data_IF_197780010191
#
_entry.id   IF_197780010191
#
_cell.length_a   1.000
_cell.length_b   1.000
_cell.length_c   1.000
_cell.angle_alpha   90.00
_cell.angle_beta   90.00
_cell.angle_gamma   90.00
#
_symmetry.space_group_name_H-M   'P 1'
#
loop_
_entity.id
_entity.type
_entity.pdbx_description
1 polymer ?
#
# COMPACT_ATOMS: atom_id res chain seq x y z
N UNK A 1 -18.22 -9.73 57.32
CA UNK A 1 -16.91 -9.82 56.74
C UNK A 1 -16.65 -11.01 55.77
N UNK A 2 -17.02 -10.92 54.61
CA UNK A 2 -16.25 -11.90 53.68
C UNK A 2 -15.64 -11.29 52.96
N UNK A 3 -13.95 -12.08 52.96
CA UNK A 3 -13.13 -11.31 52.29
C UNK A 3 -13.03 -12.28 50.68
N UNK A 4 -13.65 -12.14 49.63
CA UNK A 4 -13.17 -12.85 48.25
C UNK A 4 -11.97 -12.50 47.65
N UNK A 5 -11.11 -13.64 48.18
CA UNK A 5 -9.77 -13.53 47.34
C UNK A 5 -9.76 -13.71 45.71
N UNK A 6 -9.82 -12.77 44.68
CA UNK A 6 -9.89 -12.92 43.20
C UNK A 6 -8.33 -13.18 43.26
N UNK A 7 -8.02 -14.46 42.67
CA UNK A 7 -6.95 -14.74 42.35
C UNK A 7 -6.88 -14.52 40.68
N UNK A 8 -5.89 -13.00 40.86
CA UNK A 8 -5.59 -13.04 39.04
C UNK A 8 -4.82 -13.94 38.64
N UNK A 9 -5.18 -14.20 37.80
CA UNK A 9 -4.24 -14.92 36.51
C UNK A 9 -3.97 -13.69 35.43
N UNK A 10 -2.70 -13.52 35.74
CA UNK A 10 -1.94 -13.27 35.25
C UNK A 10 -2.06 -13.78 34.00
N UNK A 11 -2.92 -13.42 32.62
CA UNK A 11 -2.21 -13.98 31.56
C UNK A 11 -1.21 -13.22 30.69
N UNK A 12 0.24 -13.86 30.76
CA UNK A 12 0.96 -13.12 30.18
C UNK A 12 0.42 -13.92 28.63
N UNK A 13 -0.32 -12.93 27.78
CA UNK A 13 0.15 -12.73 26.42
C UNK A 13 1.24 -12.31 26.11
N UNK A 14 1.88 -13.48 24.90
CA UNK A 14 2.90 -13.55 24.52
C UNK A 14 2.45 -12.63 23.63
N UNK A 15 2.60 -11.47 23.38
CA UNK A 15 2.82 -10.12 22.80
C UNK A 15 3.58 -10.56 21.27
N UNK A 16 3.71 -9.96 20.60
CA UNK A 16 4.99 -9.26 19.63
C UNK A 16 5.44 -10.51 18.67
N UNK A 17 4.92 -10.61 17.27
CA UNK A 17 5.74 -11.17 15.98
C UNK A 17 5.92 -9.97 15.08
N UNK A 18 5.74 -8.88 14.95
CA UNK A 18 6.08 -7.75 14.42
C UNK A 18 6.66 -6.79 15.27
N UNK A 19 8.39 -6.56 14.90
CA UNK A 19 8.98 -5.53 15.34
C UNK A 19 9.20 -4.52 14.37
N UNK A 20 8.14 -3.36 14.83
CA UNK A 20 8.69 -1.89 14.71
C UNK A 20 9.67 -1.07 14.66
N UNK A 21 10.57 -1.59 13.18
CA UNK A 21 12.01 -0.77 13.37
C UNK A 21 12.06 0.90 13.21
N UNK A 22 10.98 1.30 12.76
CA UNK A 22 10.76 2.51 12.35
C UNK A 22 9.84 3.18 12.59
N UNK A 23 9.38 4.18 12.82
CA UNK A 23 7.43 5.29 12.37
C UNK A 23 7.97 6.16 12.47
N UNK A 24 7.32 6.97 11.68
CA UNK A 24 7.05 8.44 11.28
C UNK A 24 6.11 8.58 10.65
N UNK A 25 4.99 9.51 11.83
CA UNK A 25 3.59 9.90 11.32
C UNK A 25 3.63 11.68 11.42
N UNK A 26 4.83 12.27 11.27
CA UNK A 26 5.00 13.92 11.18
C UNK A 26 4.45 14.76 12.39
N UNK A 27 3.37 14.04 13.11
CA UNK A 27 2.64 15.38 14.20
C UNK A 27 3.62 15.77 14.90
N UNK A 28 5.19 15.36 14.82
CA UNK A 28 5.93 15.70 16.12
C UNK A 28 6.37 17.14 15.37
N UNK A 29 5.95 17.38 14.00
CA UNK A 29 6.42 19.18 13.54
C UNK A 29 6.31 20.10 14.10
N UNK A 30 6.83 21.02 14.07
CA UNK A 30 6.58 22.86 14.04
C UNK A 30 6.13 23.09 12.88
N UNK A 31 4.39 23.38 12.43
CA UNK A 31 3.78 24.22 11.98
C UNK A 31 4.38 25.54 11.99
N UNK A 32 3.64 26.34 11.09
CA UNK A 32 4.16 28.09 10.81
C UNK A 32 2.78 28.11 10.29
N UNK A 33 2.25 28.88 10.03
CA UNK A 33 0.65 29.85 9.56
C UNK A 33 1.15 29.47 7.76
N UNK A 34 0.05 29.97 7.07
CA UNK A 34 0.13 29.76 5.59
C UNK A 34 0.95 31.48 5.11
N UNK A 35 1.05 31.32 4.13
CA UNK A 35 2.16 32.64 3.23
C UNK A 35 1.70 33.22 1.89
N UNK A 36 1.33 32.43 1.33
CA UNK A 36 0.67 32.58 -0.34
C UNK A 36 -0.70 32.37 -0.41
N UNK A 37 -1.36 30.70 0.29
CA UNK A 37 -2.44 30.32 0.34
C UNK A 37 -3.28 30.88 1.45
N UNK A 38 -4.53 31.06 1.37
CA UNK A 38 -5.51 32.19 2.20
C UNK A 38 -6.20 31.16 3.11
N UNK A 39 -6.46 30.94 4.63
CA UNK A 39 -7.46 30.84 5.66
C UNK A 39 -6.59 30.75 6.61
N UNK A 40 -7.65 30.56 7.97
CA UNK A 40 -7.65 30.90 9.33
C UNK A 40 -6.41 29.37 9.86
N UNK A 41 -5.53 29.42 9.58
CA UNK A 41 -4.85 28.17 9.72
C UNK A 41 -3.30 28.53 10.39
N UNK A 42 -3.41 28.70 11.63
CA UNK A 42 -2.10 29.14 12.25
C UNK A 42 -1.14 28.03 12.58
N UNK A 43 -1.15 26.35 12.10
CA UNK A 43 -0.32 26.27 11.90
C UNK A 43 -0.69 25.18 10.74
N UNK A 44 -0.42 25.54 9.48
CA UNK A 44 -0.54 25.01 8.49
C UNK A 44 0.49 24.11 7.89
N UNK A 45 2.09 24.51 7.67
CA UNK A 45 2.59 23.81 7.12
C UNK A 45 4.18 23.86 7.34
N UNK A 46 5.21 23.34 7.05
CA UNK A 46 6.40 23.80 7.61
C UNK A 46 7.31 22.67 6.24
N UNK A 47 8.28 23.28 5.53
CA UNK A 47 9.30 22.95 4.66
C UNK A 47 10.35 22.26 5.86
N UNK A 48 10.68 22.41 7.19
CA UNK A 48 11.51 21.47 7.92
C UNK A 48 11.09 20.32 8.24
N UNK A 49 11.75 19.17 7.79
CA UNK A 49 11.50 17.58 7.39
C UNK A 49 11.68 17.09 9.38
N UNK A 50 11.24 15.55 9.50
CA UNK A 50 11.65 15.30 10.81
C UNK A 50 13.48 15.64 11.38
N UNK A 51 13.84 15.74 12.58
CA UNK A 51 15.06 15.07 12.47
C UNK A 51 16.17 14.29 11.68
N UNK A 52 16.87 14.40 11.06
CA UNK A 52 17.61 13.17 10.50
C UNK A 52 17.46 12.91 9.30
N UNK A 53 16.23 13.88 8.40
CA UNK A 53 15.92 13.09 7.24
C UNK A 53 16.21 14.84 6.36
N UNK A 54 16.04 14.33 5.00
CA UNK A 54 17.05 15.60 4.47
C UNK A 54 15.61 15.85 3.09
N UNK A 55 15.42 17.04 2.80
CA UNK A 55 14.75 17.63 1.94
C UNK A 55 15.20 18.52 0.44
N UNK A 56 14.90 17.66 -0.45
CA UNK A 56 15.22 18.53 -1.56
C UNK A 56 14.40 18.74 -2.61
N UNK A 57 14.53 20.38 -2.68
CA UNK A 57 13.52 21.03 -3.37
C UNK A 57 14.23 21.36 -4.91
N UNK A 58 15.74 21.68 -4.79
CA UNK A 58 16.55 22.48 -5.29
C UNK A 58 16.31 22.35 -7.53
N UNK A 59 15.43 20.96 -8.07
CA UNK A 59 15.06 20.87 -9.01
C UNK A 59 13.48 21.16 -9.03
N UNK A 60 13.30 22.01 -8.13
CA UNK A 60 11.91 22.56 -7.81
C UNK A 60 11.62 23.91 -8.90
N UNK A 61 11.14 24.62 -10.04
CA UNK A 61 11.45 25.66 -10.35
C UNK A 61 10.92 27.18 -9.42
N UNK A 62 11.41 27.86 -8.99
CA UNK A 62 11.08 29.34 -8.38
C UNK A 62 10.99 29.24 -7.07
N UNK A 63 11.91 27.87 -6.24
CA UNK A 63 11.93 28.21 -5.20
C UNK A 63 12.48 28.72 -4.49
N UNK A 64 11.81 29.67 -3.41
CA UNK A 64 12.41 30.65 -2.79
C UNK A 64 11.91 31.98 -3.48
N UNK A 65 11.15 32.47 -4.48
CA UNK A 65 10.78 33.18 -5.61
C UNK A 65 9.41 33.62 -5.03
N UNK A 66 9.66 34.49 -4.75
CA UNK A 66 7.88 34.81 -4.38
C UNK A 66 6.99 35.55 -4.85
N UNK A 67 7.38 35.46 -6.27
CA UNK A 67 6.53 35.13 -7.53
C UNK A 67 6.54 34.24 -8.39
N UNK A 68 7.04 32.96 -7.99
CA UNK A 68 7.03 31.91 -9.02
C UNK A 68 6.77 30.75 -8.17
N UNK A 69 5.87 29.64 -8.35
CA UNK A 69 5.54 28.43 -7.56
C UNK A 69 4.67 29.21 -6.02
N UNK A 70 4.11 28.49 -5.76
CA UNK A 70 3.07 28.48 -4.26
C UNK A 70 3.92 28.05 -3.41
N UNK A 71 4.59 28.97 -2.19
CA UNK A 71 6.06 28.79 -1.23
C UNK A 71 5.59 27.62 -0.49
N UNK A 72 3.97 27.15 -0.40
CA UNK A 72 3.55 26.16 0.51
C UNK A 72 3.96 24.69 -0.08
N UNK A 73 4.24 24.77 -1.43
CA UNK A 73 3.86 23.68 -2.13
C UNK A 73 5.38 23.40 -3.14
N UNK A 74 6.17 24.29 -2.76
CA UNK A 74 7.61 24.46 -3.78
C UNK A 74 8.72 22.73 -3.05
N UNK A 75 7.87 21.89 -3.62
CA UNK A 75 8.52 20.41 -3.36
C UNK A 75 8.10 20.03 -1.98
N UNK A 76 8.33 18.75 -1.63
CA UNK A 76 7.69 18.13 -0.33
C UNK A 76 7.35 19.13 0.58
N UNK A 77 6.38 19.25 1.29
CA UNK A 77 5.71 19.94 2.43
C UNK A 77 5.05 18.84 3.22
N UNK A 78 5.44 18.92 4.70
CA UNK A 78 4.74 18.26 5.83
C UNK A 78 3.60 19.90 6.28
N UNK A 79 2.59 19.19 5.51
CA UNK A 79 0.61 20.09 5.97
C UNK A 79 -0.07 19.46 7.20
N UNK A 80 -0.57 20.43 7.59
CA UNK A 80 -2.13 20.23 8.45
C UNK A 80 -2.69 19.90 7.17
N UNK A 81 -2.82 18.59 7.16
CA UNK A 81 -4.34 18.16 6.58
C UNK A 81 -5.60 18.40 6.01
N UNK A 82 -5.98 19.64 7.34
CA UNK A 82 -7.64 20.12 7.11
C UNK A 82 -6.85 21.81 6.01
N UNK A 83 -5.71 22.18 6.39
CA UNK A 83 -5.03 23.15 5.51
C UNK A 83 -5.21 22.50 4.20
N UNK A 84 -4.61 21.56 4.38
CA UNK A 84 -3.97 20.81 2.28
C UNK A 84 -5.95 20.44 1.82
N UNK A 85 -6.38 19.72 2.41
CA UNK A 85 -8.06 19.95 1.78
C UNK A 85 -8.50 21.39 1.55
N UNK A 86 -8.26 22.23 1.68
CA UNK A 86 -8.93 23.78 1.56
C UNK A 86 -8.20 24.27 0.75
N UNK A 87 -6.74 24.05 0.52
CA UNK A 87 -6.46 24.88 -0.29
C UNK A 87 -7.49 24.40 -1.97
N UNK A 88 -7.78 25.27 -3.07
CA UNK A 88 -8.32 25.15 -4.39
C UNK A 88 -10.16 25.45 -3.48
N UNK A 89 -10.38 25.61 -2.51
CA UNK A 89 -11.65 25.88 -2.10
C UNK A 89 -12.32 27.83 -2.01
N UNK A 90 -13.16 27.81 -3.27
CA UNK A 90 -13.98 28.99 -2.82
C UNK A 90 -14.53 29.32 -1.71
N UNK A 91 -15.13 28.01 -0.95
CA UNK A 91 -16.00 27.82 -0.32
C UNK A 91 -16.10 26.67 1.10
N UNK A 92 -15.58 26.46 1.88
CA UNK A 92 -15.78 25.32 3.04
C UNK A 92 -16.45 23.79 2.83
N UNK A 93 -17.37 24.29 1.89
CA UNK A 93 -18.55 23.08 1.56
C UNK A 93 -18.68 22.10 0.61
N UNK A 94 -17.62 22.41 -0.87
CA UNK A 94 -17.85 21.72 -1.42
C UNK A 94 -16.64 20.58 -1.43
N UNK A 95 -16.68 19.08 -1.63
CA UNK A 95 -15.81 18.13 -1.83
C UNK A 95 -15.04 18.41 -2.34
N UNK A 96 -13.73 18.17 -2.23
CA UNK A 96 -12.63 17.73 -3.14
C UNK A 96 -12.04 16.44 -3.40
N UNK A 97 -11.30 15.89 -4.12
CA UNK A 97 -11.02 14.19 -3.77
C UNK A 97 -9.72 14.56 -3.07
N UNK A 98 -9.29 15.78 -2.24
CA UNK A 98 -8.38 15.58 -0.86
C UNK A 98 -8.85 15.23 0.19
N UNK A 99 -10.47 15.22 0.12
CA UNK A 99 -11.14 14.82 1.21
C UNK A 99 -10.91 13.70 1.84
N UNK A 100 -10.86 12.45 0.70
CA UNK A 100 -10.68 11.31 0.11
C UNK A 100 -9.81 10.65 0.89
N UNK A 101 -8.72 11.06 1.00
CA UNK A 101 -7.38 10.58 2.22
C UNK A 101 -8.05 10.59 3.56
N UNK A 102 -8.20 9.38 3.95
CA UNK A 102 -8.87 9.22 5.36
C UNK A 102 -8.24 8.42 5.98
N UNK A 103 -6.69 7.49 5.31
CA UNK A 103 -5.78 7.18 6.11
C UNK A 103 -4.83 8.03 6.85
N UNK A 104 -4.44 9.08 6.46
CA UNK A 104 -3.71 10.28 6.59
C UNK A 104 -4.21 10.98 7.47
N UNK A 105 -3.51 11.54 8.52
CA UNK A 105 -3.91 12.45 10.01
C UNK A 105 -3.24 13.35 10.21
N UNK A 106 -3.30 14.26 11.22
CA UNK A 106 -3.12 15.67 11.46
C UNK A 106 -1.86 16.09 10.32
N UNK A 107 -0.69 16.00 10.29
CA UNK A 107 0.04 16.71 9.65
C UNK A 107 1.37 15.18 8.28
N UNK A 108 0.57 15.83 7.01
CA UNK A 108 0.82 14.66 6.21
C UNK A 108 2.75 15.28 5.38
N UNK A 109 2.89 14.48 4.31
CA UNK A 109 4.28 14.70 3.77
C UNK A 109 2.66 14.79 2.08
N UNK A 110 3.15 15.87 1.82
CA UNK A 110 2.62 16.58 0.50
C UNK A 110 3.89 17.27 -0.64
N UNK A 111 3.63 16.50 -1.67
CA UNK A 111 4.08 17.55 -2.98
C UNK A 111 3.11 17.84 -3.96
N UNK A 112 2.28 18.96 -4.42
CA UNK A 112 1.33 19.26 -5.07
C UNK A 112 2.01 20.59 -5.94
N UNK A 113 2.28 19.73 -7.27
CA UNK A 113 2.48 20.87 -7.89
C UNK A 113 1.04 21.16 -9.00
N UNK A 114 0.12 21.03 -8.26
CA UNK A 114 -0.95 21.44 -9.07
C UNK A 114 -0.93 22.33 -8.44
N UNK A 115 -1.08 22.71 -7.01
CA UNK A 115 -0.88 23.93 -6.52
C UNK A 115 0.30 24.90 -6.31
N UNK A 116 1.44 24.35 -6.79
CA UNK A 116 2.63 25.01 -6.71
C UNK A 116 2.61 26.06 -8.29
N UNK A 117 2.04 25.48 -9.00
CA UNK A 117 1.63 25.70 -10.72
C UNK A 117 0.76 27.38 -10.55
N UNK A 118 0.22 27.12 -9.84
CA UNK A 118 -0.76 28.45 -9.64
C UNK A 118 -0.45 30.01 -9.75
N UNK A 119 0.78 29.75 -9.34
CA UNK A 119 1.34 30.86 -9.25
C UNK A 119 2.61 31.13 -10.09
N UNK A 120 2.68 31.86 -11.44
CA UNK A 120 3.65 32.24 -12.11
C UNK A 120 3.46 31.13 -13.25
N UNK A 121 2.73 30.07 -13.28
CA UNK A 121 2.99 28.88 -14.20
C UNK A 121 4.43 28.54 -14.47
N UNK A 122 5.41 28.22 -13.64
CA UNK A 122 6.89 27.90 -13.79
C UNK A 122 6.34 26.12 -14.48
N UNK A 123 5.75 25.12 -14.54
CA UNK A 123 5.53 23.96 -15.09
C UNK A 123 6.00 24.73 -17.06
N UNK A 124 5.07 25.42 -17.24
CA UNK A 124 5.17 25.88 -19.00
C UNK A 124 6.09 26.26 -19.27
N UNK A 125 7.00 27.14 -18.09
CA UNK A 125 7.88 28.76 -18.09
C UNK A 125 9.44 28.47 -18.18
N UNK A 126 9.67 27.30 -16.65
CA UNK A 126 10.78 27.34 -16.43
C UNK A 126 10.99 25.52 -16.21
N UNK A 127 10.05 25.14 -16.45
CA UNK A 127 10.43 23.77 -16.01
C UNK A 127 9.55 22.60 -15.16
N UNK A 128 9.73 21.27 -15.12
CA UNK A 128 9.09 20.63 -14.62
C UNK A 128 9.34 20.10 -12.57
N UNK A 129 8.36 20.48 -12.26
CA UNK A 129 8.71 20.03 -10.92
C UNK A 129 9.33 18.98 -10.01
N UNK A 130 10.09 18.49 -9.82
CA UNK A 130 10.97 17.15 -9.22
C UNK A 130 11.76 17.88 -7.79
N UNK A 131 11.21 16.79 -6.91
CA UNK A 131 11.48 16.92 -5.32
C UNK A 131 11.88 15.38 -4.47
N UNK A 132 12.68 15.32 -3.49
CA UNK A 132 13.26 14.21 -3.54
C UNK A 132 13.13 14.50 -1.59
N UNK A 133 12.30 13.65 -0.94
CA UNK A 133 12.66 13.33 0.49
C UNK A 133 13.40 11.71 1.17
N UNK A 134 13.78 12.18 1.92
CA UNK A 134 14.68 10.94 2.41
C UNK A 134 14.90 10.92 3.69
N UNK A 135 14.61 9.69 4.12
CA UNK A 135 14.71 9.33 5.92
C UNK A 135 15.54 9.64 6.46
N UNK A 136 15.91 9.70 7.53
CA UNK A 136 17.48 8.80 8.39
C UNK A 136 17.90 7.98 8.07
N UNK A 137 18.65 7.62 8.33
CA UNK A 137 19.28 6.12 8.18
C UNK A 137 18.88 5.35 9.13
N UNK A 138 17.90 4.19 8.66
CA UNK A 138 17.42 3.54 9.35
C UNK A 138 18.58 1.81 9.75
N UNK A 139 18.12 1.93 11.48
CA UNK A 139 19.32 0.73 11.39
C UNK A 139 18.03 -0.48 11.94
N UNK A 140 18.88 -1.56 11.14
CA UNK A 140 17.89 -3.02 10.65
C UNK A 140 18.38 -3.89 11.77
N UNK A 141 19.58 -3.56 12.70
CA UNK A 141 19.87 -4.03 13.92
C UNK A 141 18.32 -5.05 14.67
N UNK A 142 17.22 -4.21 14.70
CA UNK A 142 16.10 -5.14 15.31
C UNK A 142 15.96 -6.37 14.37
N UNK A 143 15.81 -6.10 13.61
CA UNK A 143 15.80 -6.88 12.16
C UNK A 143 15.98 -8.05 11.92
N UNK A 144 17.43 -8.59 12.96
CA UNK A 144 18.65 -9.47 12.95
C UNK A 144 17.69 -10.83 13.41
N UNK A 145 17.46 -12.03 12.20
CA UNK A 145 17.04 -12.96 12.41
C UNK A 145 15.26 -13.22 12.47
N UNK A 146 14.95 -12.07 11.86
CA UNK A 146 13.15 -12.57 10.82
C UNK A 146 13.49 -12.62 9.44
N UNK A 147 12.51 -13.03 9.14
CA UNK A 147 12.07 -13.81 7.72
C UNK A 147 11.74 -12.69 7.17
N UNK A 148 11.29 -11.63 7.22
CA UNK A 148 10.72 -10.48 6.33
C UNK A 148 10.58 -9.31 6.76
N UNK A 149 10.66 -8.37 6.30
CA UNK A 149 10.96 -7.15 6.51
C UNK A 149 9.94 -6.03 5.19
N UNK A 150 9.31 -5.14 5.56
CA UNK A 150 8.37 -4.66 4.77
C UNK A 150 8.22 -2.74 5.23
N UNK A 151 8.12 -2.24 4.24
CA UNK A 151 7.98 -0.74 4.24
C UNK A 151 6.61 -0.47 4.46
N UNK A 152 5.78 0.53 5.20
CA UNK A 152 4.33 0.64 5.02
C UNK A 152 3.88 2.05 4.74
N UNK A 153 2.88 2.87 4.34
CA UNK A 153 2.90 3.61 4.13
C UNK A 153 1.18 4.66 3.86
N UNK A 154 0.78 5.20 4.22
CA UNK A 154 -0.49 5.49 3.79
C UNK A 154 -0.23 7.01 2.66
N UNK A 155 -0.78 6.62 1.69
CA UNK A 155 -0.81 7.51 0.32
C UNK A 155 -2.25 7.95 -0.12
N UNK A 156 -1.86 8.89 -0.59
CA UNK A 156 -3.39 9.81 -1.97
C UNK A 156 -2.24 9.95 -3.16
N UNK A 157 -2.53 9.61 -4.06
CA UNK A 157 -2.02 9.66 -5.52
C UNK A 157 -3.32 10.03 -6.48
N UNK A 158 -3.10 11.61 -6.89
CA UNK A 158 -3.90 12.21 -8.19
C UNK A 158 -2.64 12.43 -9.48
N UNK A 159 -3.01 11.29 -10.25
CA UNK A 159 -1.71 11.77 -11.32
C UNK A 159 -1.75 12.75 -12.37
N UNK A 160 -1.13 13.14 -13.36
CA UNK A 160 -1.32 14.28 -14.15
C UNK A 160 0.15 14.02 -15.30
N UNK A 161 -0.48 14.00 -16.45
CA UNK A 161 0.00 13.88 -18.10
C UNK A 161 -0.69 13.83 -19.33
N UNK A 162 -0.14 14.22 -20.51
CA UNK A 162 0.92 14.82 -20.91
C UNK A 162 0.90 16.17 -21.70
N UNK A 163 0.64 17.53 -20.60
CA UNK A 163 -0.08 18.38 -21.66
C UNK A 163 0.34 19.56 -21.10
N UNK A 164 1.69 19.88 -19.95
CA UNK A 164 2.14 20.61 -19.96
C UNK A 164 3.81 20.95 -20.34
N UNK A 165 4.54 21.69 -20.31
CA UNK A 165 5.91 21.95 -20.58
C UNK A 165 6.31 21.67 -21.61
N UNK A 166 5.46 21.58 -22.83
CA UNK A 166 5.32 21.05 -24.40
C UNK A 166 6.80 22.27 -24.81
N UNK A 167 6.84 23.48 -24.12
CA UNK A 167 7.79 24.21 -24.74
C UNK A 167 9.13 24.13 -24.21
N UNK A 168 9.66 23.34 -23.07
CA UNK A 168 10.31 23.20 -22.40
C UNK A 168 11.25 21.54 -22.50
N UNK A 169 10.18 20.77 -22.70
CA UNK A 169 10.71 19.35 -22.75
C UNK A 169 9.34 19.05 -23.91
N UNK A 170 9.77 18.97 -25.17
CA UNK A 170 8.83 18.38 -25.97
C UNK A 170 7.99 17.20 -25.75
N UNK A 171 8.65 15.87 -25.08
CA UNK A 171 8.23 14.88 -24.33
C UNK A 171 6.46 14.85 -23.75
N UNK A 172 6.89 16.17 -23.63
CA UNK A 172 5.47 16.25 -21.90
C UNK A 172 5.63 15.98 -20.89
N UNK A 173 5.38 16.26 -19.83
CA UNK A 173 5.12 15.88 -18.53
C UNK A 173 5.08 14.52 -18.37
N UNK A 174 5.23 13.80 -17.27
CA UNK A 174 4.33 12.62 -16.74
C UNK A 174 4.53 12.16 -15.26
N UNK A 175 4.16 13.33 -14.65
CA UNK A 175 4.03 12.93 -13.27
C UNK A 175 4.37 11.56 -12.38
N UNK A 176 5.55 11.39 -11.97
CA UNK A 176 6.03 10.31 -11.65
C UNK A 176 7.03 10.28 -10.42
N UNK A 177 6.00 9.12 -9.41
CA UNK A 177 6.71 8.96 -7.73
C UNK A 177 7.00 7.70 -7.75
N UNK A 178 8.13 7.93 -6.84
CA UNK A 178 9.47 6.65 -6.96
C UNK A 178 9.72 6.66 -5.70
N UNK A 179 9.89 5.19 -5.00
CA UNK A 179 10.58 4.78 -3.88
C UNK A 179 11.58 4.14 -4.15
N UNK A 180 13.26 4.13 -3.52
CA UNK A 180 13.97 4.42 -3.71
C UNK A 180 14.73 3.48 -2.01
N UNK A 181 14.93 2.27 -2.08
CA UNK A 181 15.75 1.60 -0.72
C UNK A 181 17.40 2.13 -1.07
N UNK A 182 17.78 2.86 -0.50
CA UNK A 182 19.48 3.35 -0.97
C UNK A 182 20.32 2.45 0.70
N UNK A 183 21.16 1.32 -0.17
CA UNK A 183 22.22 0.65 0.78
C UNK A 183 23.53 0.76 0.34
N UNK A 184 23.94 1.60 1.77
CA UNK A 184 26.00 2.48 1.20
C UNK A 184 25.84 3.12 0.13
N UNK A 185 26.30 2.34 -0.89
CA UNK A 185 26.11 3.44 -2.46
C UNK A 185 25.32 2.98 -3.22
N UNK A 186 24.30 1.76 -3.08
CA UNK A 186 23.56 1.49 -4.44
C UNK A 186 22.35 1.95 -3.70
N UNK A 187 21.50 2.05 -5.02
CA UNK A 187 19.79 2.35 -4.98
C UNK A 187 19.23 1.84 -5.83
N UNK A 188 18.26 1.09 -5.13
CA UNK A 188 17.23 0.25 -5.37
C UNK A 188 15.93 0.89 -5.57
N UNK A 189 15.27 0.89 -6.80
CA UNK A 189 13.82 0.92 -7.03
C UNK A 189 12.62 0.19 -6.70
N UNK A 190 12.09 0.57 -5.70
CA UNK A 190 11.16 -0.40 -5.02
C UNK A 190 9.68 -0.14 -5.69
N UNK A 191 9.29 1.26 -6.22
CA UNK A 191 8.40 1.35 -6.39
C UNK A 191 8.30 2.65 -8.09
N UNK A 192 7.58 2.39 -8.84
CA UNK A 192 7.62 3.23 -9.73
C UNK A 192 6.05 3.39 -10.26
N UNK A 193 5.34 4.72 -10.32
CA UNK A 193 4.02 4.65 -10.29
C UNK A 193 4.54 6.55 -10.96
N UNK A 194 3.56 5.89 -12.65
CA UNK A 194 3.29 6.79 -13.81
C UNK A 194 2.14 7.41 -13.55
N UNK A 195 1.71 8.42 -14.60
CA UNK A 195 0.40 8.97 -14.54
C UNK A 195 -0.02 9.13 -15.72
N UNK A 196 1.55 8.65 -17.07
CA UNK A 196 0.70 8.27 -18.25
C UNK A 196 0.07 6.31 -18.39
N UNK A 197 -0.94 6.42 -18.70
CA UNK A 197 -1.76 5.17 -19.35
C UNK A 197 -0.72 4.53 -20.38
N UNK A 198 0.03 5.01 -21.62
CA UNK A 198 0.55 4.29 -22.61
C UNK A 198 1.24 5.06 -22.59
N UNK A 199 2.71 4.91 -23.86
CA UNK A 199 3.48 5.23 -24.70
C UNK A 199 3.37 5.09 -26.00
N UNK A 200 3.59 6.01 -26.60
CA UNK A 200 3.23 6.52 -28.04
C UNK A 200 4.35 5.68 -28.90
N UNK A 201 4.06 4.52 -29.81
CA UNK A 201 4.58 3.92 -30.64
C UNK A 201 6.02 4.58 -31.57
N UNK A 202 5.24 5.80 -31.47
CA UNK A 202 5.89 6.15 -32.93
C UNK A 202 6.95 7.24 -32.00
N UNK A 203 6.91 8.14 -31.10
CA UNK A 203 7.62 8.68 -30.37
C UNK A 203 8.09 8.56 -29.12
N UNK A 204 7.37 7.55 -28.26
CA UNK A 204 8.12 7.01 -28.04
C UNK A 204 7.60 7.78 -26.46
N UNK A 205 7.14 8.83 -26.49
CA UNK A 205 6.42 9.68 -25.70
C UNK A 205 5.61 9.26 -24.69
N UNK A 206 5.58 9.16 -23.16
CA UNK A 206 4.21 9.32 -22.36
C UNK A 206 2.93 9.76 -23.18
N UNK A 207 1.83 9.10 -22.92
CA UNK A 207 0.67 9.73 -23.67
C UNK A 207 -0.94 9.16 -22.88
N UNK A 208 -2.03 9.47 -22.78
CA UNK A 208 -3.15 9.33 -22.84
C UNK A 208 -3.92 8.30 -23.47
N UNK A 209 -3.24 8.82 -25.03
CA UNK A 209 -4.47 8.20 -26.08
C UNK A 209 -3.99 6.86 -26.04
N UNK A 210 -4.54 5.63 -26.31
CA UNK A 210 -4.52 4.05 -27.29
C UNK A 210 -4.53 4.11 -28.34
N UNK A 211 -4.23 4.72 -29.03
CA UNK A 211 -3.71 4.79 -30.41
C UNK A 211 -2.76 6.26 -30.65
N UNK A 212 -1.81 6.08 -31.73
CA UNK A 212 -0.76 6.56 -31.86
C UNK A 212 -1.63 6.95 -33.24
N UNK A 213 -1.12 8.57 -33.60
CA UNK A 213 -1.44 9.42 -35.15
C UNK A 213 -1.56 8.71 -36.39
N UNK A 214 -1.12 7.18 -36.47
CA UNK A 214 -1.59 6.42 -37.27
C UNK A 214 -2.19 5.52 -36.73
N UNK A 215 -3.15 5.18 -36.51
CA UNK A 215 -4.34 4.48 -35.76
C UNK A 215 -3.43 2.64 -35.24
N UNK A 216 -2.19 2.78 -34.96
CA UNK A 216 -1.69 1.35 -34.28
C UNK A 216 -2.09 2.02 -32.66
N UNK A 217 -2.30 0.72 -31.81
CA UNK A 217 -2.26 0.63 -30.87
C UNK A 217 -0.67 1.36 -30.26
N UNK A 218 -1.31 2.04 -28.93
CA UNK A 218 0.00 2.40 -27.94
C UNK A 218 0.33 1.36 -27.43
N UNK A 219 1.66 1.54 -26.88
CA UNK A 219 2.23 0.57 -25.66
C UNK A 219 1.66 0.58 -24.35
N UNK A 220 1.29 -0.10 -23.37
CA UNK A 220 0.18 -0.07 -22.28
C UNK A 220 1.89 -0.21 -21.16
N UNK A 221 1.82 1.08 -20.73
CA UNK A 221 3.02 1.70 -19.68
C UNK A 221 2.37 0.57 -18.52
N UNK A 222 3.44 -0.44 -17.96
CA UNK A 222 3.05 -1.46 -16.25
C UNK A 222 3.38 -0.27 -15.33
N UNK A 223 3.93 0.78 -15.06
CA UNK A 223 3.62 1.40 -14.03
C UNK A 223 2.84 2.67 -14.24
N UNK A 224 1.73 2.47 -15.01
CA UNK A 224 0.54 3.32 -15.06
C UNK A 224 -0.12 3.33 -13.91
N UNK A 225 -0.46 3.94 -13.07
CA UNK A 225 -0.83 4.59 -11.45
C UNK A 225 -2.35 5.06 -11.86
N UNK A 226 -3.66 4.48 -12.00
CA UNK A 226 -4.47 5.34 -11.95
C UNK A 226 -4.59 6.29 -10.50
N UNK A 227 -5.83 7.24 -10.55
CA UNK A 227 -5.88 8.03 -9.02
C UNK A 227 -6.26 7.22 -8.28
N UNK A 228 -5.70 7.24 -6.81
CA UNK A 228 -6.15 6.72 -5.75
C UNK A 228 -5.67 7.53 -4.36
N UNK A 229 -7.09 7.93 -4.21
CA UNK A 229 -6.86 9.32 -3.05
C UNK A 229 -6.57 8.34 -1.84
N UNK A 230 -6.64 7.05 -1.38
CA UNK A 230 -6.65 6.76 -0.29
C UNK A 230 -6.28 5.41 0.26
N UNK A 231 -4.92 4.90 0.08
CA UNK A 231 -4.82 3.45 0.07
C UNK A 231 -3.35 3.18 0.80
N UNK A 232 -3.28 2.06 1.47
CA UNK A 232 -1.91 1.80 2.29
C UNK A 232 -1.04 0.94 1.48
N UNK A 233 0.34 1.73 1.08
CA UNK A 233 1.01 0.71 -0.14
C UNK A 233 2.03 0.12 1.17
N UNK A 234 2.25 -1.29 0.68
CA UNK A 234 3.26 -2.37 1.30
C UNK A 234 3.95 -2.75 0.39
N UNK A 235 5.46 -2.57 0.78
CA UNK A 235 6.50 -2.85 0.00
C UNK A 235 7.22 -3.86 0.67
N UNK A 236 7.69 -5.11 -0.31
CA UNK A 236 8.16 -5.99 0.62
C UNK A 236 9.70 -5.74 0.36
N UNK A 237 10.56 -5.82 1.12
CA UNK A 237 11.90 -5.49 1.40
C UNK A 237 12.72 -7.01 1.97
N UNK A 238 12.19 -7.81 1.95
CA UNK A 238 12.29 -8.94 2.67
C UNK A 238 14.13 -9.51 1.99
N UNK A 239 14.21 -9.38 0.68
CA UNK A 239 15.36 -9.55 0.18
C UNK A 239 16.96 -8.98 0.93
N UNK A 240 16.23 -7.68 1.23
CA UNK A 240 17.49 -6.62 2.08
C UNK A 240 17.55 -7.57 3.57
N UNK A 241 17.01 -8.37 3.82
CA UNK A 241 17.10 -9.44 5.76
C UNK A 241 18.41 -10.28 4.90
N UNK A 242 19.41 -10.10 5.70
CA UNK A 242 20.53 -11.32 5.33
C UNK A 242 19.97 -12.70 5.59
N UNK A 243 19.23 -13.50 5.28
CA UNK A 243 19.15 -14.60 5.25
C UNK A 243 19.98 -15.87 5.95
N UNK A 244 19.58 -16.53 6.74
CA UNK A 244 20.74 -17.34 7.94
C UNK A 244 20.41 -18.72 6.86
N UNK A 245 20.11 -19.14 6.04
CA UNK A 245 19.80 -20.07 5.41
C UNK A 245 20.75 -19.81 3.87
N UNK A 246 21.08 -19.07 3.92
CA UNK A 246 22.60 -18.58 2.78
C UNK A 246 21.99 -18.69 1.02
N UNK A 247 20.51 -18.90 0.34
CA UNK A 247 19.80 -18.69 -0.32
C UNK A 247 19.89 -16.98 -0.43
N UNK A 248 20.69 -16.43 -0.79
CA UNK A 248 20.38 -14.83 -1.28
C UNK A 248 20.09 -14.90 -2.76
N UNK A 249 19.06 -13.93 -2.69
CA UNK A 249 18.47 -13.42 -3.78
C UNK A 249 19.88 -11.80 -3.85
N UNK A 250 19.86 -11.69 -4.86
CA UNK A 250 21.56 -11.10 -5.18
C UNK A 250 21.60 -9.68 -4.55
N UNK A 251 21.31 -9.37 -3.46
CA UNK A 251 21.09 -8.05 -2.58
C UNK A 251 21.62 -8.91 -1.21
N UNK A 252 21.94 -9.68 -0.86
CA UNK A 252 21.80 -10.24 0.39
C UNK A 252 23.41 -10.44 1.14
N UNK A 253 24.30 -10.34 0.08
CA UNK A 253 26.23 -10.52 -0.03
C UNK A 253 26.48 -9.30 0.94
N UNK A 254 26.11 -8.28 1.14
CA UNK A 254 26.37 -6.75 1.59
C UNK A 254 26.44 -6.63 2.84
N UNK A 255 25.35 -6.93 3.58
CA UNK A 255 24.11 -6.62 4.20
C UNK A 255 24.14 -6.91 5.91
N UNK A 256 25.38 -6.84 6.76
CA UNK A 256 25.91 -7.04 7.84
C UNK A 256 26.36 -5.80 8.23
N UNK A 257 25.44 -4.94 8.95
CA UNK A 257 25.45 -3.57 9.84
C UNK A 257 25.68 -2.13 9.08
N UNK A 258 25.13 -2.14 7.92
CA UNK A 258 24.57 -1.08 6.94
C UNK A 258 23.11 -0.15 7.09
N UNK A 259 23.34 0.90 7.49
CA UNK A 259 22.20 1.56 7.72
C UNK A 259 21.09 1.93 6.03
N UNK A 260 19.69 1.80 6.28
CA UNK A 260 19.13 2.01 4.62
C UNK A 260 18.17 2.63 5.11
N UNK A 261 18.60 3.81 3.71
CA UNK A 261 17.71 5.16 3.37
C UNK A 261 16.09 4.76 2.77
N UNK A 262 14.91 5.68 3.04
CA UNK A 262 14.42 5.59 1.83
C UNK A 262 13.66 7.13 1.33
N UNK A 263 14.33 6.99 0.06
CA UNK A 263 13.44 8.08 -0.34
C UNK A 263 12.36 8.18 -1.26
N UNK A 264 11.04 9.08 -1.42
CA UNK A 264 10.16 9.62 -1.59
C UNK A 264 10.89 10.39 -2.99
N UNK A 265 9.95 10.60 -4.18
CA UNK A 265 10.88 11.25 -4.91
C UNK A 265 9.61 11.70 -6.08
N UNK A 266 9.12 12.74 -6.19
CA UNK A 266 8.18 13.04 -7.24
C UNK A 266 9.07 13.81 -8.34
N UNK A 267 8.85 13.43 -9.62
CA UNK A 267 9.62 13.80 -10.93
C UNK A 267 8.32 13.87 -11.95
N UNK A 268 9.07 15.19 -12.82
CA UNK A 268 8.48 15.56 -14.51
C UNK A 268 6.96 15.69 -14.49
N UNK A 269 6.61 16.30 -13.11
CA UNK A 269 5.39 16.96 -12.78
C UNK A 269 5.31 18.03 -13.57
N UNK A 270 3.99 18.27 -14.08
CA UNK A 270 3.70 19.87 -14.46
C UNK A 270 2.45 20.84 -13.70
N UNK A 271 1.00 20.93 -13.54
CA UNK A 271 0.16 21.34 -13.73
C UNK A 271 -0.52 20.41 -13.10
N UNK A 272 0.22 19.34 -12.52
CA UNK A 272 -0.67 18.25 -12.25
C UNK A 272 -1.50 17.91 -11.28
N UNK A 273 -1.46 16.58 -10.37
CA UNK A 273 -2.16 16.58 -9.13
C UNK A 273 -1.17 16.83 -7.85
N UNK A 274 -1.26 15.52 -7.37
CA UNK A 274 -0.27 15.40 -6.22
C UNK A 274 -0.05 13.64 -5.75
N UNK A 275 1.09 13.88 -5.06
CA UNK A 275 1.29 12.58 -3.98
C UNK A 275 1.38 13.12 -2.53
N UNK A 276 0.45 12.62 -1.60
CA UNK A 276 0.66 13.08 -0.10
C UNK A 276 0.78 11.78 0.47
N UNK A 277 1.58 11.41 1.75
CA UNK A 277 2.33 10.42 2.02
C UNK A 277 1.99 10.49 4.07
N UNK A 278 1.54 9.58 4.44
CA UNK A 278 1.57 9.19 6.21
C UNK A 278 1.59 8.47 6.89
N UNK A 279 2.20 7.90 7.93
CA UNK A 279 2.27 7.00 8.65
C UNK A 279 3.41 5.77 7.80
N UNK A 280 4.80 6.47 8.28
CA UNK A 280 6.11 5.75 7.18
C UNK A 280 6.22 4.61 8.23
N UNK A 281 5.87 3.44 8.41
CA UNK A 281 6.41 2.31 8.96
C UNK A 281 7.53 1.40 8.40
N UNK A 282 8.61 0.98 8.97
CA UNK A 282 9.40 -0.45 9.04
C UNK A 282 9.07 -1.30 9.95
N UNK A 283 8.41 -2.26 9.27
CA UNK A 283 8.70 -3.42 10.26
C UNK A 283 9.54 -4.78 10.01
N UNK A 284 9.97 -5.57 11.05
CA UNK A 284 10.09 -6.98 10.33
C UNK A 284 9.81 -7.76 11.50
N UNK A 285 9.31 -9.08 10.97
CA UNK A 285 8.87 -10.14 11.29
C UNK A 285 9.40 -11.93 10.86
N UNK A 286 9.26 -13.21 11.48
CA UNK A 286 9.25 -13.84 11.19
C UNK A 286 8.13 -14.58 11.15
N UNK A 287 7.78 -15.48 9.87
CA UNK A 287 6.74 -15.93 9.45
C UNK A 287 5.62 -16.46 10.20
N UNK A 288 4.69 -15.39 11.17
CA UNK A 288 3.64 -16.16 11.76
C UNK A 288 2.74 -16.70 11.60
N UNK A 289 2.69 -17.71 11.33
CA UNK A 289 1.57 -19.22 11.04
C UNK A 289 0.07 -18.38 11.34
N UNK A 290 -0.29 -18.75 10.87
CA UNK A 290 -2.17 -18.07 11.35
C UNK A 290 -1.97 -16.38 10.65
N UNK A 291 -1.21 -15.62 10.66
CA UNK A 291 -1.22 -14.28 10.60
C UNK A 291 -1.61 -14.17 9.46
N UNK A 292 -2.96 -13.42 8.56
CA UNK A 292 -3.36 -13.75 7.24
C UNK A 292 -3.85 -11.93 6.80
N UNK A 293 -3.37 -11.30 7.72
CA UNK A 293 -3.75 -9.96 7.19
C UNK A 293 -2.07 -9.36 7.30
N UNK A 294 -1.07 -10.19 7.48
CA UNK A 294 0.38 -10.23 7.60
C UNK A 294 0.84 -8.80 8.02
N UNK A 295 -0.05 -8.85 9.06
CA UNK A 295 0.28 -7.41 10.31
C UNK A 295 1.27 -7.60 10.87
N UNK A 296 1.89 -8.95 11.62
CA UNK A 296 2.73 -9.49 11.96
C UNK A 296 1.77 -10.00 13.65
N UNK A 297 0.78 -10.00 13.77
CA UNK A 297 -0.05 -9.86 14.55
C UNK A 297 -1.43 -10.63 14.96
N UNK A 298 -1.06 -11.82 15.36
CA UNK A 298 -2.85 -12.88 15.91
C UNK A 298 -3.68 -12.20 16.25
N UNK A 299 -4.36 -11.60 15.77
CA UNK A 299 -5.75 -10.24 16.09
C UNK A 299 -6.54 -11.48 15.35
N UNK A 300 -8.16 -10.00 15.64
CA UNK A 300 -9.15 -10.66 14.95
C UNK A 300 -9.32 -9.82 13.68
N UNK A 301 -8.22 -9.46 12.75
CA UNK A 301 -8.62 -9.37 11.58
C UNK A 301 -8.15 -10.47 10.71
N UNK A 302 -7.45 -12.10 11.24
CA UNK A 302 -6.81 -12.64 10.71
C UNK A 302 -7.64 -13.02 10.09
N UNK A 303 -8.71 -13.50 10.97
CA UNK A 303 -9.94 -15.06 10.73
C UNK A 303 -10.90 -14.40 9.35
N UNK A 304 -11.03 -13.34 9.36
CA UNK A 304 -11.69 -12.62 8.00
C UNK A 304 -10.82 -12.80 6.68
N UNK A 305 -9.55 -12.74 7.02
CA UNK A 305 -8.36 -12.95 5.64
C UNK A 305 -8.08 -14.45 5.71
N UNK A 306 -7.99 -15.27 6.80
CA UNK A 306 -8.07 -16.65 6.63
C UNK A 306 -9.71 -16.97 5.74
N UNK A 307 -10.72 -16.89 6.42
CA UNK A 307 -11.75 -16.79 5.29
C UNK A 307 -12.00 -16.43 3.87
N UNK A 308 -11.10 -15.25 3.74
CA UNK A 308 -10.95 -14.74 2.57
C UNK A 308 -9.76 -15.94 1.43
N UNK A 309 -8.67 -16.13 2.20
CA UNK A 309 -8.09 -17.09 1.63
C UNK A 309 -8.70 -18.35 0.98
N UNK A 310 -9.38 -19.01 1.98
CA UNK A 310 -9.99 -20.33 1.50
C UNK A 310 -11.48 -19.98 0.70
N UNK A 311 -11.92 -18.96 0.39
CA UNK A 311 -13.53 -18.47 -0.09
C UNK A 311 -12.65 -18.19 -1.72
N UNK A 312 -11.81 -17.36 -1.96
CA UNK A 312 -11.31 -16.37 -3.25
C UNK A 312 -9.68 -16.34 -3.00
N UNK A 313 -8.92 -17.39 -3.32
CA UNK A 313 -7.95 -17.42 -3.49
C UNK A 313 -7.23 -16.17 -4.00
N UNK A 314 -7.86 -16.08 -5.17
CA UNK A 314 -7.76 -14.70 -5.84
C UNK A 314 -7.93 -13.40 -5.06
N UNK A 315 -8.73 -13.28 -4.64
CA UNK A 315 -9.63 -12.14 -3.93
C UNK A 315 -8.11 -11.67 -2.82
N UNK A 316 -7.86 -12.84 -2.08
CA UNK A 316 -6.74 -13.32 -0.53
C UNK A 316 -5.75 -12.69 -1.99
N UNK A 317 -5.47 -12.72 -2.90
CA UNK A 317 -3.87 -12.74 -3.49
C UNK A 317 -3.95 -11.04 -3.63
N UNK A 318 -4.83 -10.92 -3.89
CA UNK A 318 -5.38 -9.03 -4.96
C UNK A 318 -5.24 -8.44 -3.49
N UNK A 319 -5.62 -9.12 -2.43
CA UNK A 319 -5.77 -7.99 -1.56
C UNK A 319 -4.28 -8.30 -0.43
N UNK A 320 -3.44 -9.02 -0.64
CA UNK A 320 -2.25 -8.90 0.21
C UNK A 320 -1.27 -9.26 -1.16
N UNK A 321 -1.19 -8.42 -2.18
CA UNK A 321 -0.01 -8.36 -3.22
C UNK A 321 0.42 -9.64 -3.59
N UNK A 322 -0.10 -11.11 -3.96
CA UNK A 322 0.63 -11.87 -4.59
C UNK A 322 0.71 -12.95 -3.73
N UNK A 323 0.86 -12.63 -2.43
CA UNK A 323 0.93 -13.67 -1.27
C UNK A 323 -0.14 -14.88 -1.13
N UNK A 324 0.19 -16.33 -1.55
CA UNK A 324 -0.51 -17.31 -1.20
C UNK A 324 -1.08 -17.79 0.17
N UNK A 325 -2.46 -17.65 0.52
CA UNK A 325 -2.60 -18.12 1.54
C UNK A 325 -2.30 -19.08 2.77
N UNK A 326 -1.88 -20.34 1.76
CA UNK A 326 -0.52 -21.50 2.06
C UNK A 326 0.60 -20.71 2.73
N UNK A 327 0.53 -19.71 2.28
CA UNK A 327 2.34 -18.64 2.99
C UNK A 327 2.14 -19.08 4.36
N UNK A 328 1.24 -18.59 5.13
CA UNK A 328 0.98 -18.27 6.21
C UNK A 328 -0.55 -19.38 7.21
N UNK A 329 -1.04 -19.86 6.31
CA UNK A 329 -2.37 -20.37 6.36
C UNK A 329 -1.82 -21.68 6.27
N UNK A 330 -1.39 -22.71 5.15
CA UNK A 330 -1.18 -23.81 5.30
C UNK A 330 0.04 -24.54 6.16
N UNK A 331 -0.21 -25.79 6.77
CA UNK A 331 0.78 -26.70 7.53
C UNK A 331 1.56 -27.54 6.11
N UNK A 332 0.88 -27.88 4.99
CA UNK A 332 1.03 -28.55 3.71
C UNK A 332 0.78 -27.83 2.74
N UNK A 333 1.28 -28.21 1.66
CA UNK A 333 1.05 -27.17 -0.02
C UNK A 333 -0.22 -26.85 -0.42
N UNK A 334 -1.31 -26.83 0.43
CA UNK A 334 -2.70 -26.82 -0.09
C UNK A 334 -3.58 -26.14 0.87
N UNK A 335 -4.12 -25.02 0.59
CA UNK A 335 -4.82 -23.81 1.72
C UNK A 335 -6.02 -24.23 1.75
N UNK A 336 -6.51 -25.84 2.49
CA UNK A 336 -8.04 -26.18 2.41
C UNK A 336 -8.50 -26.10 3.69
N UNK A 337 -9.86 -27.29 3.85
CA UNK A 337 -10.85 -26.94 4.57
C UNK A 337 -9.83 -28.04 6.00
N UNK A 338 -9.20 -28.79 5.65
CA UNK A 338 -8.08 -29.34 6.70
C UNK A 338 -7.33 -28.59 7.58
N UNK A 339 -7.03 -27.37 6.78
CA UNK A 339 -6.17 -26.48 7.84
C UNK A 339 -6.85 -25.60 9.07
N UNK A 340 -8.68 -25.85 9.03
CA UNK A 340 -9.38 -24.89 9.76
C UNK A 340 -9.21 -24.84 11.14
N UNK A 341 -8.73 -26.95 11.68
CA UNK A 341 -8.63 -26.80 12.60
C UNK A 341 -7.16 -26.60 13.47
N UNK A 342 -6.55 -26.49 12.18
CA UNK A 342 -5.08 -25.71 13.04
C UNK A 342 -4.55 -24.31 12.88
N UNK A 343 -5.76 -23.40 12.55
CA UNK A 343 -5.58 -22.28 12.20
C UNK A 343 -6.43 -21.59 13.59
N UNK A 344 -7.66 -21.91 14.11
CA UNK A 344 -8.16 -22.14 15.17
C UNK A 344 -7.08 -22.62 16.25
N UNK A 345 -6.72 -23.47 16.25
CA UNK A 345 -5.76 -23.79 17.34
C UNK A 345 -4.35 -22.61 17.82
N UNK A 346 -4.24 -21.78 16.90
CA UNK A 346 -2.82 -20.80 16.77
C UNK A 346 -3.92 -19.36 16.99
N UNK A 347 -5.30 -19.23 16.91
CA UNK A 347 -5.84 -18.39 17.16
C UNK A 347 -6.56 -18.05 19.23
N UNK A 348 -5.98 -19.84 19.37
CA UNK A 348 -6.62 -19.70 20.63
C UNK A 348 -5.91 -18.46 21.86
N UNK A 349 -6.84 -17.73 22.02
CA UNK A 349 -6.64 -16.70 23.05
C UNK A 349 -6.64 -15.10 22.21
N UNK A 350 -6.85 -14.86 21.27
CA UNK A 350 -7.61 -14.18 20.50
C UNK A 350 -9.12 -14.04 20.75
N UNK A 351 -8.96 -12.41 21.26
CA UNK A 351 -10.86 -12.00 21.41
C UNK A 351 -11.36 -11.49 20.41
N UNK A 352 -12.32 -10.89 19.90
CA UNK A 352 -13.76 -12.25 20.38
C UNK A 352 -13.90 -13.49 19.05
N UNK A 353 -13.96 -14.30 19.55
CA UNK A 353 -14.60 -15.93 18.70
C UNK A 353 -14.98 -15.07 16.91
N UNK A 354 -14.68 -16.63 16.54
CA UNK A 354 -14.99 -16.51 14.82
C UNK A 354 -16.22 -15.67 14.32
N UNK A 355 -15.19 -14.16 13.53
CA UNK A 355 -16.50 -13.05 12.78
C UNK A 355 -17.43 -13.74 12.09
N UNK A 356 -18.34 -13.53 12.16
CA UNK A 356 -19.91 -13.49 11.14
C UNK A 356 -19.36 -14.13 10.15
N UNK A 357 -18.06 -13.74 9.22
CA UNK A 357 -17.23 -14.59 7.92
C UNK A 357 -16.70 -14.95 7.97
N UNK A 358 -16.83 -15.98 9.74
CA UNK A 358 -15.75 -17.04 9.24
C UNK A 358 -16.85 -18.42 9.84
N UNK A 359 -18.49 -17.96 10.23
CA UNK A 359 -19.63 -18.37 10.84
C UNK A 359 -20.20 -18.72 9.23
N UNK A 360 -20.06 -17.51 8.37
CA UNK A 360 -20.61 -17.91 7.29
C UNK A 360 -19.72 -18.49 6.50
N UNK A 361 -18.39 -18.75 6.51
CA UNK A 361 -17.65 -19.31 5.57
C UNK A 361 -18.22 -21.33 6.07
N UNK A 362 -18.37 -21.29 7.29
CA UNK A 362 -18.82 -22.53 8.57
C UNK A 362 -20.35 -23.01 7.06
N UNK A 363 -21.30 -21.69 7.18
CA UNK A 363 -22.88 -22.38 6.90
C UNK A 363 -22.55 -22.23 5.23
N UNK A 364 -21.63 -22.42 4.54
CA UNK A 364 -21.73 -22.80 3.10
C UNK A 364 -21.23 -24.02 2.67
N UNK A 365 -20.68 -24.45 3.70
CA UNK A 365 -19.48 -25.83 3.29
C UNK A 365 -20.41 -26.95 4.35
N UNK A 366 -21.58 -26.83 4.64
CA UNK A 366 -21.81 -27.60 5.22
C UNK A 366 -22.19 -29.26 4.58
N UNK A 367 -21.29 -29.69 3.81
CA UNK A 367 -21.29 -31.08 2.64
C UNK A 367 -19.89 -31.84 3.00
N UNK A 368 -19.60 -32.47 3.95
CA UNK A 368 -18.43 -33.46 3.66
C UNK A 368 -18.14 -33.86 2.20
N UNK A 369 -16.88 -33.91 2.24
CA UNK A 369 -16.35 -34.07 1.30
C UNK A 369 -16.65 -35.76 0.97
N UNK A 370 -17.25 -36.40 -0.35
CA UNK A 370 -16.51 -38.21 -0.36
C UNK A 370 -15.14 -38.47 -0.12
N UNK A 371 -15.37 -38.78 1.13
CA UNK A 371 -13.74 -39.65 0.92
C UNK A 371 -13.69 -40.50 0.10
N UNK A 372 -12.62 -40.67 -0.28
CA UNK A 372 -12.33 -41.50 -2.18
C UNK A 372 -12.69 -42.91 -1.57
N UNK A 373 -13.98 -42.93 -1.98
CA UNK A 373 -14.17 -44.55 -2.25
C UNK A 373 -15.32 -44.24 -2.59
N UNK A 374 -15.44 -44.75 -4.29
CA UNK A 374 -15.94 -45.29 -5.60
C UNK A 374 -17.54 -45.14 -5.19
N UNK A 375 -17.96 -44.39 -5.90
CA UNK A 375 -19.23 -43.79 -6.44
C UNK A 375 -19.59 -45.08 -7.18
N UNK A 376 -20.58 -46.04 -6.75
CA UNK A 376 -21.37 -47.10 -7.14
C UNK A 376 -22.80 -47.14 -7.43
N UNK A 377 -22.95 -46.37 -8.72
CA UNK A 377 -24.42 -45.53 -9.51
C UNK A 377 -25.22 -47.00 -9.43
N UNK A 378 -25.90 -47.29 -8.32
CA UNK A 378 -26.94 -48.31 -8.35
C UNK A 378 -28.19 -47.47 -8.66
N UNK A 379 -28.88 -47.65 -10.21
CA UNK A 379 -29.89 -47.04 -10.87
C UNK A 379 -30.73 -48.61 -10.35
N UNK A 380 -31.62 -48.38 -9.67
CA UNK A 380 -32.97 -49.07 -9.32
C UNK A 380 -34.42 -48.46 -10.01
N UNK A 381 -34.78 -48.39 -10.98
CA UNK A 381 -36.11 -48.36 -11.70
C UNK A 381 -36.90 -49.04 -10.98
N UNK A 382 -38.12 -48.05 -10.48
CA UNK A 382 -39.13 -49.02 -10.29
C UNK A 382 -40.33 -48.80 -11.41
N UNK A 383 -40.84 -50.10 -11.83
CA UNK A 383 -41.54 -49.79 -12.94
C UNK A 383 -42.29 -51.05 -12.49
N UNK A 384 -43.43 -51.09 -12.42
CA UNK A 384 -44.53 -52.29 -11.69
C UNK A 384 -44.59 -53.62 -12.57
N UNK A 385 -44.75 -54.25 -11.96
CA UNK A 385 -44.99 -55.88 -11.78
C UNK A 385 -46.71 -56.01 -11.92
N UNK A 386 -46.92 -56.83 -12.81
CA UNK A 386 -48.43 -57.23 -13.27
C UNK A 386 -49.04 -57.47 -14.53
N UNK A 387 -48.97 -58.23 -15.34
CA UNK A 387 -49.21 -59.61 -15.23
C UNK A 387 -50.28 -59.56 -15.46
N UNK A 388 -51.16 -60.56 -16.63
CA UNK A 388 -50.86 -61.64 -17.31
C UNK A 388 -51.97 -62.32 -18.56
N UNK A 389 -51.05 -62.76 -19.70
CA UNK A 389 -52.41 -63.90 -20.52
C UNK A 389 -53.96 -62.37 -21.34
N UNK A 390 -54.33 -63.14 -22.26
CA UNK A 390 -53.97 -63.94 -23.36
C UNK A 390 -55.07 -64.06 -24.23
N UNK A 391 -55.16 -64.36 -25.59
CA UNK A 391 -55.56 -64.43 -26.49
C UNK A 391 -56.55 -65.70 -26.24
N UNK A 392 -57.74 -65.39 -26.74
CA UNK A 392 -59.12 -66.15 -27.05
C UNK A 392 -60.23 -65.53 -27.21
N UNK A 393 -60.94 -65.24 -28.45
CA UNK A 393 -61.80 -64.74 -29.43
C UNK A 393 -62.56 -63.32 -29.18
#
# INVERSE_FOLDING_TARGET
>A
MLATLVAGCLLSGSTEALTTIFFEDFEGLQLRPPEQENGPFPRAFTHVPPPGWFRDASDVPGVGTPSVGIFEWEGWSFADKDFWRTVTRPTPTVPTPRDRFTFGQGTIAVADPDRWNDLGDPANQLGFYNTLLRTRPIDLTPATGEERLRLRFDSSWRGGCCDDGGSFNPNGNNQTALVNVVVGTQTFEVLRWESAPYYDVITQKPTTQPFASTGQPNLVNAAYRPDNFNEQVVIDLSALIPNPSGQAMGFANSMSGEDIVIEFIMEGAGDDGWWAFDDVEMGAYSTLLADMNFSGHLDTGDYGDFALGMLDEEAYRLKYFGEYPETNGSLDSTFDFDDVPWFLSKMTGVSPEPSLALAAAFAQFSVPEPGTATLVLSVLLIGGFGGVRGREQ
#
